data_IF_193552999440
#
_entry.id   IF_193552999440
#
_cell.length_a   1.000
_cell.length_b   1.000
_cell.length_c   1.000
_cell.angle_alpha   90.00
_cell.angle_beta   90.00
_cell.angle_gamma   90.00
#
_symmetry.space_group_name_H-M   'P 1'
#
loop_
_entity.id
_entity.type
_entity.pdbx_description
1 polymer ?
#
# COMPACT_ATOMS: atom_id res chain seq x y z
N UNK A 1 -4.20 -2.02 -7.79
CA UNK A 1 -3.44 -3.22 -8.32
C UNK A 1 -2.69 -3.65 -6.46
N UNK A 2 -3.08 -4.21 -5.39
CA UNK A 2 -2.43 -4.89 -4.25
C UNK A 2 -1.56 -5.58 -4.86
N UNK A 3 0.00 -5.45 -4.15
CA UNK A 3 0.67 -6.51 -4.27
C UNK A 3 0.85 -7.07 -2.57
N UNK A 4 0.19 -8.53 -2.90
CA UNK A 4 0.50 -9.41 -1.48
C UNK A 4 -0.86 -9.99 -0.76
N UNK A 5 -1.45 -10.54 -0.80
CA UNK A 5 -2.19 -11.65 0.00
C UNK A 5 -1.76 -12.70 0.03
N UNK A 6 -0.93 -13.57 0.96
CA UNK A 6 -0.55 -14.50 1.24
C UNK A 6 -1.48 -16.02 2.19
N UNK A 7 -1.63 -16.91 2.22
CA UNK A 7 -0.52 -18.05 1.44
C UNK A 7 -1.40 -19.06 -0.07
N UNK A 8 -0.61 -19.37 -0.41
CA UNK A 8 -0.38 -21.22 -1.13
C UNK A 8 1.38 -20.72 -2.07
N UNK A 9 1.73 -21.87 -1.59
CA UNK A 9 2.65 -22.09 -2.27
C UNK A 9 3.75 -21.29 -3.72
N UNK A 10 4.54 -20.73 -3.07
CA UNK A 10 5.70 -20.73 -4.09
C UNK A 10 6.87 -19.94 -3.21
N UNK A 11 7.80 -20.61 -3.45
CA UNK A 11 9.10 -20.55 -2.81
C UNK A 11 9.76 -19.02 -4.10
N UNK A 12 9.68 -17.79 -3.20
CA UNK A 12 10.97 -17.22 -3.90
C UNK A 12 11.02 -16.28 -2.53
N UNK A 13 12.38 -16.49 -1.68
CA UNK A 13 12.54 -15.78 -0.36
C UNK A 13 13.03 -14.23 -1.61
N UNK A 14 12.27 -13.63 -2.13
CA UNK A 14 12.67 -12.39 -2.18
C UNK A 14 12.24 -11.47 -1.24
N UNK A 15 12.68 -11.12 0.15
CA UNK A 15 12.59 -10.53 1.13
C UNK A 15 11.45 -9.34 1.05
N UNK A 16 10.38 -9.22 1.98
CA UNK A 16 9.47 -7.36 1.67
C UNK A 16 10.30 -6.51 1.42
N UNK A 17 11.35 -6.49 2.24
CA UNK A 17 12.58 -5.50 2.25
C UNK A 17 13.19 -4.96 0.84
N UNK A 18 13.14 -6.06 0.12
CA UNK A 18 13.93 -5.89 -1.33
C UNK A 18 13.20 -5.50 -2.38
N UNK A 19 11.65 -5.77 -2.06
CA UNK A 19 10.44 -5.10 -2.78
C UNK A 19 10.33 -3.91 -2.11
N UNK A 20 10.24 -3.58 -0.78
CA UNK A 20 10.25 -2.22 -0.30
C UNK A 20 11.24 -1.11 -1.12
N UNK A 21 12.26 -1.51 -1.77
CA UNK A 21 13.45 -0.51 -1.51
C UNK A 21 13.09 -0.41 -3.13
N UNK A 22 13.08 -1.31 -3.96
CA UNK A 22 12.60 -1.12 -5.73
C UNK A 22 11.89 -0.67 -5.65
N UNK A 23 10.67 -0.64 -5.33
CA UNK A 23 9.26 -0.36 -5.56
C UNK A 23 8.88 1.09 -4.66
N UNK A 24 10.04 1.57 -3.90
CA UNK A 24 9.59 3.11 -3.25
C UNK A 24 9.78 4.01 -4.38
N UNK A 25 10.57 4.01 -5.04
CA UNK A 25 11.24 4.71 -6.29
C UNK A 25 9.49 4.36 -7.04
N UNK A 26 8.44 3.93 -7.44
CA UNK A 26 7.68 3.26 -8.17
C UNK A 26 6.10 3.93 -7.59
N UNK A 27 6.16 4.77 -6.87
CA UNK A 27 5.46 5.32 -6.00
C UNK A 27 4.56 4.53 -4.99
N UNK A 28 4.66 2.97 -4.38
CA UNK A 28 4.31 2.36 -3.41
C UNK A 28 5.01 2.75 -1.60
N UNK A 29 3.57 2.11 -1.24
CA UNK A 29 3.92 2.72 0.29
C UNK A 29 3.33 1.52 1.11
N UNK A 30 3.61 1.21 2.30
CA UNK A 30 3.69 0.25 3.09
C UNK A 30 2.53 0.78 3.95
N UNK A 31 1.46 -0.15 3.87
CA UNK A 31 -0.07 0.86 4.55
C UNK A 31 -0.22 -0.53 5.87
N UNK A 32 0.55 -1.83 5.95
CA UNK A 32 -0.02 -2.56 7.15
C UNK A 32 1.82 -3.12 7.22
N UNK A 33 1.28 -4.72 7.95
CA UNK A 33 2.56 -5.30 8.06
C UNK A 33 2.81 -5.83 7.08
N UNK A 34 1.96 -6.01 6.03
CA UNK A 34 1.55 -6.75 5.15
C UNK A 34 1.30 -6.40 4.03
N UNK A 35 0.75 -5.22 3.92
CA UNK A 35 0.42 -4.62 2.65
C UNK A 35 1.40 -3.62 2.14
N UNK A 36 1.64 -3.38 0.62
CA UNK A 36 2.17 -2.40 -0.09
C UNK A 36 0.90 -2.16 -1.16
N UNK A 37 1.08 -0.94 -1.06
CA UNK A 37 -0.24 -0.24 -1.94
C UNK A 37 0.63 0.70 -3.17
N UNK A 38 0.39 0.74 -4.23
CA UNK A 38 0.56 1.45 -5.13
C UNK A 38 -0.57 3.04 -5.26
N UNK A 39 0.62 4.12 -4.61
CA UNK A 39 -0.35 5.02 -4.36
C UNK A 39 -0.91 5.98 -5.51
N UNK A 40 -0.51 5.67 -6.71
CA UNK A 40 -0.76 6.40 -8.17
C UNK A 40 -2.22 5.32 -8.19
N UNK A 41 -2.53 4.61 -7.95
CA UNK A 41 -3.95 3.82 -7.82
C UNK A 41 -4.89 3.75 -6.82
N UNK A 42 -4.26 4.44 -5.48
CA UNK A 42 -5.29 5.12 -4.72
C UNK A 42 -6.42 6.40 -5.00
N UNK A 43 -7.59 5.95 -4.99
CA UNK A 43 -8.56 6.70 -4.92
C UNK A 43 -9.11 7.39 -3.69
N UNK A 44 -9.17 6.96 -2.82
CA UNK A 44 -10.11 7.20 -1.53
C UNK A 44 -9.61 6.73 0.27
N UNK A 45 -9.04 7.43 1.26
CA UNK A 45 -8.89 6.54 1.99
C UNK A 45 -10.30 7.14 2.99
N UNK A 46 -10.72 6.08 3.94
CA UNK A 46 -11.80 6.44 4.95
C UNK A 46 -11.80 6.80 5.82
N UNK A 47 -12.36 7.20 6.88
CA UNK A 47 -12.66 7.75 8.38
C UNK A 47 -11.82 6.38 8.93
N UNK A 48 -12.25 5.05 8.82
CA UNK A 48 -11.88 3.95 9.42
C UNK A 48 -10.88 3.29 8.65
N UNK A 49 -10.22 4.30 8.15
CA UNK A 49 -8.81 3.27 8.22
C UNK A 49 -8.58 2.41 6.76
N UNK A 50 -9.34 2.68 5.93
CA UNK A 50 -9.28 1.94 5.02
C UNK A 50 -9.06 2.88 3.21
N UNK A 51 -8.10 1.97 2.33
CA UNK A 51 -8.00 2.60 1.34
C UNK A 51 -8.27 2.17 0.36
N UNK A 52 -9.36 2.43 -0.38
CA UNK A 52 -10.00 2.40 -1.87
C UNK A 52 -9.11 2.72 -2.87
N UNK A 53 -8.73 1.39 -3.89
CA UNK A 53 -8.16 1.20 -5.17
C UNK A 53 -8.67 1.13 -5.88
N UNK A 54 -7.92 1.43 -7.20
CA UNK A 54 -9.02 1.52 -8.63
C UNK A 54 -9.14 -0.50 -8.92
N UNK A 55 -10.76 -0.50 -8.94
CA UNK A 55 -11.68 -1.87 -9.16
C UNK A 55 -11.61 -2.49 -8.08
N UNK A 56 -12.59 -1.23 -6.98
CA UNK A 56 -13.14 -1.54 -5.97
C UNK A 56 -12.51 -2.24 -4.73
N UNK A 57 -11.19 -2.31 -4.75
CA UNK A 57 -10.61 -2.90 -3.36
C UNK A 57 -10.43 -2.30 -2.35
N UNK A 58 -10.80 -2.58 -1.56
CA UNK A 58 -10.30 -2.34 -0.17
C UNK A 58 -9.17 -2.67 0.53
N UNK A 59 -8.14 -1.58 1.04
CA UNK A 59 -7.22 -2.28 2.24
C UNK A 59 -7.59 -2.01 3.19
N UNK A 60 -6.77 -2.31 4.75
CA UNK A 60 -7.09 -1.50 5.81
C UNK A 60 -5.55 -1.45 5.85
N UNK A 61 -5.66 -0.11 6.43
CA UNK A 61 -4.21 0.67 7.03
C UNK A 61 -4.33 0.67 8.80
N UNK A 62 -2.56 0.06 8.93
CA UNK A 62 -2.26 0.77 10.13
C UNK A 62 -2.74 2.08 11.04
N UNK A 63 -3.31 1.76 11.99
CA UNK A 63 -3.56 3.25 12.27
C UNK A 63 -2.32 4.42 12.64
N UNK A 64 -1.19 3.85 12.95
CA UNK A 64 0.17 4.90 12.89
C UNK A 64 0.76 4.96 11.45
N UNK A 65 -0.13 4.52 10.17
CA UNK A 65 0.27 4.47 9.16
C UNK A 65 -0.90 6.05 8.49
N UNK A 66 -1.79 5.78 9.08
CA UNK A 66 -2.48 6.43 8.44
C UNK A 66 -3.00 7.78 7.97
N UNK A 67 -1.98 8.81 9.15
CA UNK A 67 -1.30 10.62 9.09
C UNK A 67 -0.21 10.28 7.71
N UNK A 68 0.40 9.33 7.65
CA UNK A 68 1.78 9.67 6.97
C UNK A 68 1.27 9.03 5.19
N UNK A 69 0.53 8.30 5.30
CA UNK A 69 -0.27 8.02 3.63
C UNK A 69 -1.33 9.08 3.56
N UNK A 70 -1.86 10.03 4.80
CA UNK A 70 -2.72 11.29 3.76
C UNK A 70 -1.85 12.57 3.91
N UNK A 71 -0.45 12.63 4.36
CA UNK A 71 0.49 13.40 3.82
C UNK A 71 1.02 13.02 2.96
N UNK A 72 1.16 12.08 2.34
CA UNK A 72 1.99 12.03 0.78
C UNK A 72 0.86 12.14 -0.60
N UNK A 73 -0.46 11.58 0.23
CA UNK A 73 -1.37 11.52 -1.07
C UNK A 73 -1.73 13.35 -1.38
N UNK A 74 -1.58 14.11 0.15
CA UNK A 74 -1.78 15.20 -0.43
C UNK A 74 -0.61 15.99 -1.24
N UNK A 75 0.54 15.44 -0.74
CA UNK A 75 1.74 15.90 -1.76
C UNK A 75 1.83 15.11 -3.37
N UNK A 76 1.32 14.17 -3.89
CA UNK A 76 1.05 13.61 -5.01
C UNK A 76 0.37 14.27 -5.59
N UNK A 77 -0.61 14.65 -5.14
CA UNK A 77 -2.31 14.87 -5.90
C UNK A 77 -2.00 16.51 -6.02
N UNK A 78 -0.79 17.19 -5.94
CA UNK A 78 -0.33 18.61 -6.37
C UNK A 78 -0.47 19.04 -7.33
#
# INVERSE_FOLDING_TARGET
>A
MVLFRRPQAAAHFQTLKEFEDVLHEHSFYRIHKSHLVNLRHVHKVDREGMVSLTGDMQVPVARRKKEGLLSILKKLLR
#
